data_IF_428460393674
#
_entry.id   IF_428460393674
#
_cell.length_a   1.000
_cell.length_b   1.000
_cell.length_c   1.000
_cell.angle_alpha   90.00
_cell.angle_beta   90.00
_cell.angle_gamma   90.00
#
_symmetry.space_group_name_H-M   'P 1'
#
loop_
_entity.id
_entity.type
_entity.pdbx_description
1 polymer ?
#
# COMPACT_ATOMS: atom_id res chain seq x y z
N UNK A 1 -16.83 14.89 8.85
CA UNK A 1 -15.43 15.13 8.22
C UNK A 1 -15.18 14.45 6.84
N UNK A 2 -15.76 13.70 7.02
CA UNK A 2 -16.08 11.99 5.41
C UNK A 2 -16.34 13.27 4.26
N UNK A 3 -16.82 14.71 4.06
CA UNK A 3 -17.18 15.81 3.43
C UNK A 3 -15.96 16.26 2.51
N UNK A 4 -15.17 16.21 3.21
CA UNK A 4 -13.91 16.93 2.54
C UNK A 4 -12.71 16.56 1.94
N UNK A 5 -12.67 14.91 1.86
CA UNK A 5 -12.16 14.30 0.80
C UNK A 5 -12.92 13.94 -0.28
N UNK A 6 -13.79 13.70 -0.22
CA UNK A 6 -15.01 13.50 -1.15
C UNK A 6 -15.11 14.45 -2.05
N UNK A 7 -15.30 15.70 -1.84
CA UNK A 7 -15.05 17.00 -2.57
C UNK A 7 -13.68 17.21 -3.11
N UNK A 8 -13.11 16.99 -2.51
CA UNK A 8 -11.40 17.17 -3.20
C UNK A 8 -11.27 15.87 -4.54
N UNK A 9 -11.47 15.03 -3.80
CA UNK A 9 -11.44 13.83 -4.98
C UNK A 9 -12.40 14.13 -6.29
N UNK A 10 -13.20 14.38 -6.15
CA UNK A 10 -14.35 14.72 -7.57
C UNK A 10 -14.11 15.82 -8.04
N UNK A 11 -13.70 17.13 -7.31
CA UNK A 11 -12.49 18.53 -7.93
C UNK A 11 -11.84 17.42 -9.42
N UNK A 12 -10.61 16.71 -8.50
CA UNK A 12 -9.36 16.24 -8.98
C UNK A 12 -10.00 15.53 -10.19
N UNK A 13 -11.01 14.63 -10.00
CA UNK A 13 -11.24 13.47 -11.33
C UNK A 13 -12.25 14.58 -12.22
N UNK A 14 -12.71 15.63 -11.97
CA UNK A 14 -13.46 16.52 -12.89
C UNK A 14 -12.29 17.44 -13.86
N UNK A 15 -11.30 17.49 -13.06
CA UNK A 15 -9.78 18.45 -13.69
C UNK A 15 -9.75 17.61 -14.69
N UNK A 16 -9.05 16.49 -14.02
CA UNK A 16 -8.75 15.30 -14.98
C UNK A 16 -9.29 14.60 -15.70
N UNK A 17 -10.57 14.98 -15.99
CA UNK A 17 -11.55 14.16 -17.35
C UNK A 17 -12.02 12.78 -16.86
N UNK A 18 -11.77 12.11 -15.74
CA UNK A 18 -12.36 11.24 -14.92
C UNK A 18 -11.63 10.73 -13.91
N UNK A 19 -11.99 9.21 -13.23
CA UNK A 19 -11.30 8.63 -12.32
C UNK A 19 -9.83 8.77 -12.45
N UNK A 20 -9.02 7.89 -11.47
CA UNK A 20 -7.57 7.80 -11.63
C UNK A 20 -8.30 5.65 -12.28
N UNK A 21 -7.34 6.16 -13.19
CA UNK A 21 -7.26 4.42 -13.77
C UNK A 21 -6.60 3.62 -12.48
N UNK A 22 -7.91 2.30 -12.83
CA UNK A 22 -6.77 1.11 -12.16
C UNK A 22 -6.84 -0.30 -12.84
N UNK A 23 -6.52 -0.88 -12.73
CA UNK A 23 -5.60 -2.26 -13.24
C UNK A 23 -6.56 -2.56 -13.87
N UNK A 24 -6.47 -2.65 -15.43
CA UNK A 24 -6.97 -3.35 -16.29
C UNK A 24 -6.69 -4.91 -16.51
N UNK A 25 -7.36 -6.02 -15.71
CA UNK A 25 -7.32 -7.53 -15.79
C UNK A 25 -7.67 -7.85 -17.04
N UNK A 26 -8.93 -6.86 -17.68
CA UNK A 26 -9.11 -7.47 -18.97
C UNK A 26 -8.32 -7.69 -20.09
N UNK A 27 -7.10 -6.98 -20.59
CA UNK A 27 -6.27 -7.38 -21.06
C UNK A 27 -4.95 -8.69 -20.36
N UNK A 28 -5.01 -9.20 -19.39
CA UNK A 28 -4.43 -9.75 -19.07
C UNK A 28 -4.81 -11.26 -18.85
N UNK A 29 -6.56 -11.49 -19.07
CA UNK A 29 -7.60 -12.57 -19.31
C UNK A 29 -8.18 -12.97 -20.34
N UNK A 30 -7.26 -12.86 -21.52
CA UNK A 30 -7.90 -13.38 -22.48
C UNK A 30 -8.37 -14.85 -22.88
N UNK A 31 -8.52 -15.56 -23.86
CA UNK A 31 -9.25 -17.02 -24.02
C UNK A 31 -8.49 -18.05 -22.76
N UNK A 32 -7.34 -17.95 -22.58
CA UNK A 32 -6.04 -18.75 -21.63
C UNK A 32 -6.38 -18.84 -20.09
N UNK A 33 -6.65 -17.72 -20.27
CA UNK A 33 -7.43 -17.14 -18.43
C UNK A 33 -8.31 -17.94 -17.92
N UNK A 34 -9.33 -17.99 -18.83
CA UNK A 34 -10.47 -19.02 -18.66
C UNK A 34 -10.40 -20.10 -17.75
N UNK A 35 -9.62 -20.73 -18.06
CA UNK A 35 -8.68 -22.03 -17.11
C UNK A 35 -7.84 -22.09 -15.46
N UNK A 36 -7.25 -20.28 -15.95
CA UNK A 36 -7.06 -20.45 -14.76
C UNK A 36 -7.97 -19.71 -13.85
N UNK A 37 -8.97 -18.48 -14.45
CA UNK A 37 -10.19 -18.21 -13.69
C UNK A 37 -10.90 -19.61 -12.92
N UNK A 38 -10.97 -20.68 -13.69
CA UNK A 38 -11.89 -21.92 -13.06
C UNK A 38 -11.13 -22.49 -11.99
N UNK A 39 -9.91 -22.66 -12.33
CA UNK A 39 -9.12 -23.42 -11.20
C UNK A 39 -9.03 -22.20 -10.17
N UNK A 40 -9.02 -21.19 -10.23
CA UNK A 40 -9.07 -20.02 -9.02
C UNK A 40 -10.51 -19.88 -8.00
N UNK A 41 -11.06 -20.02 -9.59
CA UNK A 41 -12.96 -20.20 -8.64
C UNK A 41 -13.23 -21.53 -7.80
N UNK A 42 -12.49 -22.62 -8.12
CA UNK A 42 -12.40 -23.83 -7.45
C UNK A 42 -11.56 -23.72 -6.17
N UNK A 43 -10.27 -23.38 -6.10
CA UNK A 43 -9.54 -23.35 -5.26
C UNK A 43 -10.31 -21.96 -4.50
N UNK A 44 -10.54 -21.11 -4.67
CA UNK A 44 -11.71 -19.94 -3.59
C UNK A 44 -12.70 -20.47 -2.92
N UNK A 45 -13.00 -21.66 -3.56
CA UNK A 45 -14.28 -22.49 -2.95
C UNK A 45 -14.02 -23.55 -1.71
N UNK A 46 -12.44 -24.48 -1.82
CA UNK A 46 -11.64 -25.10 -1.36
C UNK A 46 -10.75 -24.66 -0.13
N UNK A 47 -10.30 -23.78 0.22
CA UNK A 47 -9.05 -22.94 0.74
C UNK A 47 -9.65 -21.59 1.12
N UNK A 48 -8.85 -21.12 1.98
CA UNK A 48 -8.92 -20.25 2.35
C UNK A 48 -7.12 -18.96 1.75
N UNK A 49 -7.31 -19.39 1.42
CA UNK A 49 -5.83 -19.22 0.94
C UNK A 49 -6.01 -17.50 0.07
N UNK A 50 -4.78 -16.69 1.20
CA UNK A 50 -4.59 -15.05 0.96
C UNK A 50 -4.33 -14.50 -0.10
N UNK A 51 -4.15 -15.36 -1.01
CA UNK A 51 -4.04 -14.70 -2.12
C UNK A 51 -5.46 -14.07 -2.90
N UNK A 52 -6.66 -14.37 -2.22
CA UNK A 52 -8.29 -14.11 -2.51
C UNK A 52 -8.95 -12.98 -2.47
N UNK A 53 -8.15 -12.51 -0.97
CA UNK A 53 -8.31 -11.90 0.33
C UNK A 53 -7.14 -10.62 -0.37
N UNK A 54 -6.03 -10.77 -1.15
CA UNK A 54 -5.05 -9.87 -1.88
C UNK A 54 -5.67 -9.44 -3.41
N UNK A 55 -6.43 -10.16 -3.76
CA UNK A 55 -7.09 -9.96 -5.27
C UNK A 55 -8.44 -9.33 -5.28
N UNK A 56 -9.05 -9.47 -4.26
CA UNK A 56 -10.20 -9.30 -4.19
C UNK A 56 -10.07 -7.76 -3.74
N UNK A 57 -8.95 -7.19 -2.47
CA UNK A 57 -9.22 -6.28 -2.33
C UNK A 57 -8.58 -5.07 -3.22
N UNK A 58 -7.40 -5.46 -4.05
CA UNK A 58 -7.07 -4.96 -5.31
C UNK A 58 -7.74 -4.15 -6.17
N UNK A 59 -9.33 -5.37 -6.92
CA UNK A 59 -9.70 -5.11 -7.66
C UNK A 59 -11.16 -4.58 -6.91
N UNK A 60 -11.42 -4.52 -5.63
CA UNK A 60 -12.44 -3.51 -5.22
C UNK A 60 -12.48 -2.15 -5.60
N UNK A 61 -11.74 -1.24 -6.69
CA UNK A 61 -11.98 -0.04 -7.59
C UNK A 61 -13.25 0.21 -8.54
N UNK A 62 -13.19 -0.98 -9.06
CA UNK A 62 -14.66 -1.15 -9.67
C UNK A 62 -13.96 -2.78 -10.68
N UNK A 63 -15.25 -3.18 -10.29
CA UNK A 63 -15.63 -4.74 -10.76
C UNK A 63 -14.70 -6.44 -10.24
N UNK A 64 -15.22 -6.26 -9.12
CA UNK A 64 -14.77 -7.51 -8.59
C UNK A 64 -16.25 -8.57 -8.76
N UNK A 65 -17.68 -7.88 -8.82
CA UNK A 65 -18.86 -8.32 -9.18
C UNK A 65 -19.66 -9.01 -9.97
N UNK A 66 -18.18 -9.09 -11.05
CA UNK A 66 -18.57 -9.52 -12.48
C UNK A 66 -17.84 -10.74 -12.78
N UNK A 67 -17.04 -11.11 -12.13
CA UNK A 67 -15.50 -11.94 -12.35
C UNK A 67 -15.73 -13.23 -11.67
N UNK A 68 -15.82 -13.09 -10.11
CA UNK A 68 -16.01 -14.26 -9.30
C UNK A 68 -17.20 -13.92 -7.97
N UNK A 69 -18.22 -14.90 -8.14
CA UNK A 69 -19.52 -14.86 -7.29
C UNK A 69 -18.96 -15.67 -6.19
N UNK A 70 -17.97 -14.89 -5.29
CA UNK A 70 -17.38 -15.44 -3.78
C UNK A 70 -18.72 -15.00 -3.11
N UNK A 71 -18.57 -16.09 -1.93
CA UNK A 71 -19.79 -16.45 -1.01
C UNK A 71 -19.69 -14.83 0.05
N UNK A 72 -20.25 -14.85 0.57
CA UNK A 72 -20.60 -13.75 1.70
C UNK A 72 -19.87 -13.55 3.01
N UNK A 73 -18.31 -13.79 2.67
CA UNK A 73 -17.57 -13.28 3.75
C UNK A 73 -17.42 -11.98 4.43
N UNK A 74 -17.99 -11.17 5.66
CA UNK A 74 -17.87 -10.05 5.99
C UNK A 74 -17.47 -8.97 5.47
N UNK A 75 -18.41 -8.66 4.49
CA UNK A 75 -18.25 -7.34 4.23
C UNK A 75 -18.51 -6.18 5.18
N UNK A 76 -17.14 -6.24 5.68
CA UNK A 76 -17.11 -5.02 6.66
C UNK A 76 -15.53 -4.08 6.06
N UNK A 77 -16.10 -3.50 5.30
CA UNK A 77 -15.51 -1.88 5.31
C UNK A 77 -16.05 -1.52 4.27
N UNK A 78 -16.65 -0.77 4.67
CA UNK A 78 -18.37 0.59 3.76
C UNK A 78 -16.90 1.78 4.07
N UNK A 79 -15.70 1.90 4.18
CA UNK A 79 -14.98 3.10 4.58
C UNK A 79 -13.36 2.55 3.13
N UNK A 80 -14.55 2.43 1.69
CA UNK A 80 -13.65 2.38 1.08
C UNK A 80 -12.76 3.72 0.56
N UNK A 81 -11.44 3.91 0.79
CA UNK A 81 -10.29 4.85 1.19
C UNK A 81 -10.77 6.27 0.81
N UNK A 82 -11.10 6.32 1.71
CA UNK A 82 -11.92 8.16 1.21
C UNK A 82 -10.35 9.12 1.06
N UNK A 83 -9.32 8.48 0.73
CA UNK A 83 -8.22 9.29 0.37
C UNK A 83 -8.00 9.01 -1.20
N UNK A 84 -7.09 9.83 -1.77
CA UNK A 84 -7.08 10.38 -2.80
C UNK A 84 -5.92 9.16 -3.39
N UNK A 85 -6.39 7.96 -4.15
CA UNK A 85 -5.44 6.72 -5.01
C UNK A 85 -4.11 7.70 -5.54
N UNK A 86 -3.17 7.23 -5.33
CA UNK A 86 -1.38 7.10 -5.87
C UNK A 86 -1.72 7.63 -7.36
N UNK A 87 -2.45 6.78 -8.07
CA UNK A 87 -2.65 6.95 -9.68
C UNK A 87 -3.40 8.35 -9.83
N UNK A 88 -4.46 9.04 -8.87
CA UNK A 88 -5.33 10.38 -8.62
C UNK A 88 -3.86 11.31 -8.83
N UNK A 89 -2.42 10.91 -7.61
CA UNK A 89 -1.81 12.02 -7.23
C UNK A 89 -0.53 12.36 -8.69
N UNK A 90 -0.30 11.02 -9.23
CA UNK A 90 0.51 10.82 -10.30
C UNK A 90 0.04 11.85 -11.65
N UNK A 91 -1.17 11.70 -11.56
CA UNK A 91 -2.40 12.65 -12.48
C UNK A 91 -2.10 13.93 -12.48
N UNK A 92 -2.68 14.30 -10.98
CA UNK A 92 -2.33 16.17 -10.59
C UNK A 92 -0.98 16.52 -10.46
N UNK A 93 0.12 15.80 -10.23
CA UNK A 93 1.50 16.04 -10.51
C UNK A 93 1.98 16.22 -12.28
N UNK A 94 1.57 15.29 -12.89
CA UNK A 94 1.73 15.53 -14.62
C UNK A 94 0.84 16.86 -15.03
N UNK A 95 -0.27 16.87 -13.93
CA UNK A 95 -1.29 18.13 -14.75
C UNK A 95 -0.77 19.34 -14.16
N UNK A 96 0.09 19.04 -13.07
CA UNK A 96 0.00 20.56 -12.52
C UNK A 96 1.36 21.26 -13.12
N UNK A 97 2.68 20.21 -13.30
CA UNK A 97 3.85 20.77 -14.23
C UNK A 97 3.34 21.01 -15.80
N UNK A 98 2.58 20.07 -16.54
CA UNK A 98 2.28 20.73 -17.89
C UNK A 98 1.44 21.79 -18.54
N UNK A 99 0.71 22.07 -16.66
CA UNK A 99 -0.29 23.29 -17.09
C UNK A 99 -1.58 23.39 -18.40
N UNK A 100 -1.75 24.42 -19.34
CA UNK A 100 -2.32 24.40 -20.43
C UNK A 100 -2.09 23.40 -21.50
N UNK A 101 -0.82 22.95 -21.53
CA UNK A 101 -0.65 21.88 -22.93
C UNK A 101 -1.43 20.41 -22.09
N UNK A 102 -1.61 20.14 -20.87
CA UNK A 102 -2.33 19.08 -20.48
C UNK A 102 -3.91 18.46 -20.92
N UNK A 103 -4.52 19.31 -22.13
CA UNK A 103 -4.98 19.40 -23.09
C UNK A 103 -4.87 18.38 -23.90
N UNK A 104 -3.16 17.86 -24.24
CA UNK A 104 -2.77 16.84 -25.22
C UNK A 104 -3.57 15.32 -24.68
N UNK A 105 -4.36 14.98 -25.46
CA UNK A 105 -4.07 13.72 -25.51
C UNK A 105 -3.25 12.21 -25.17
N UNK A 106 -2.64 12.14 -26.45
CA UNK A 106 -1.58 11.80 -25.65
C UNK A 106 -0.42 11.80 -24.20
N UNK A 107 -0.20 12.98 -24.04
CA UNK A 107 0.89 13.25 -22.54
C UNK A 107 -0.46 12.88 -21.75
N UNK A 108 -1.92 13.02 -21.97
CA UNK A 108 -2.90 12.53 -20.86
C UNK A 108 -3.10 10.80 -21.01
N UNK A 109 -2.69 10.45 -22.05
CA UNK A 109 -2.85 8.88 -21.81
C UNK A 109 -1.55 8.47 -21.45
N UNK A 110 -0.53 8.76 -21.30
CA UNK A 110 1.26 8.47 -21.06
C UNK A 110 0.90 8.98 -19.64
N UNK A 111 0.04 9.59 -18.96
CA UNK A 111 0.06 9.92 -17.30
C UNK A 111 -0.92 8.79 -17.36
N UNK A 112 -1.69 8.66 -17.39
CA UNK A 112 -2.65 7.29 -17.20
C UNK A 112 -2.26 6.14 -17.40
N UNK A 113 -1.72 6.20 -18.35
CA UNK A 113 -0.69 4.46 -18.57
C UNK A 113 0.14 4.17 -17.07
N UNK A 114 0.73 5.32 -16.71
CA UNK A 114 1.12 5.33 -15.70
C UNK A 114 0.94 5.23 -14.50
N UNK A 115 -0.30 5.68 -13.92
CA UNK A 115 -1.25 5.68 -13.22
C UNK A 115 -1.80 4.41 -12.90
N UNK A 116 -2.24 3.57 -14.36
CA UNK A 116 -2.09 2.34 -14.16
C UNK A 116 -1.12 1.37 -13.77
N UNK A 117 0.25 1.58 -14.45
CA UNK A 117 1.13 0.70 -14.11
C UNK A 117 1.58 0.66 -12.71
N UNK A 118 1.46 2.27 -11.81
CA UNK A 118 1.47 2.22 -10.60
C UNK A 118 0.40 0.86 -9.88
N UNK A 119 -0.50 0.74 -10.01
CA UNK A 119 -1.62 -0.01 -9.48
C UNK A 119 -1.20 -0.93 -9.52
N UNK A 120 -0.88 -1.51 -11.06
CA UNK A 120 -0.57 -3.31 -11.60
C UNK A 120 0.76 -3.56 -10.22
N UNK A 121 1.69 -2.36 -10.57
CA UNK A 121 3.07 -3.36 -9.48
C UNK A 121 2.12 -3.44 -7.92
N UNK A 122 1.45 -2.17 -7.31
CA UNK A 122 1.23 -2.71 -5.92
C UNK A 122 0.19 -4.04 -5.76
N UNK A 123 -0.47 -4.18 -6.87
CA UNK A 123 -1.38 -5.61 -7.16
C UNK A 123 -0.22 -6.57 -7.37
N UNK A 124 0.45 -6.26 -7.83
CA UNK A 124 1.69 -7.32 -8.20
C UNK A 124 2.32 -8.05 -6.89
N UNK A 125 2.82 -6.88 -6.41
CA UNK A 125 3.74 -7.27 -5.22
C UNK A 125 2.44 -7.99 -4.06
N UNK A 126 1.39 -7.03 -3.95
CA UNK A 126 0.28 -7.95 -2.86
C UNK A 126 -0.17 -9.05 -3.13
N UNK A 127 0.09 -9.69 -4.21
CA UNK A 127 -0.55 -10.83 -4.79
C UNK A 127 0.72 -11.68 -4.18
N UNK A 128 2.10 -11.26 -4.53
CA UNK A 128 3.16 -11.93 -4.15
C UNK A 128 3.61 -12.54 -2.96
N UNK A 129 3.13 -11.41 -1.58
CA UNK A 129 3.26 -11.41 -0.45
C UNK A 129 1.83 -12.06 0.09
N UNK A 130 1.02 -12.95 -0.34
CA UNK A 130 -0.02 -13.55 -0.21
C UNK A 130 0.41 -14.97 -0.04
N UNK A 131 1.54 -15.59 -0.32
CA UNK A 131 1.95 -16.49 -0.43
C UNK A 131 2.30 -17.46 0.90
N UNK A 132 1.83 -18.24 1.27
CA UNK A 132 2.17 -19.09 2.42
C UNK A 132 2.85 -20.01 2.78
N UNK A 133 3.37 -20.33 3.72
CA UNK A 133 4.37 -21.17 4.76
C UNK A 133 3.76 -22.76 4.13
N UNK A 134 4.21 -23.93 3.73
CA UNK A 134 3.08 -24.96 3.68
C UNK A 134 3.06 -25.58 4.79
N UNK A 135 4.40 -25.14 5.70
CA UNK A 135 4.86 -25.66 6.47
C UNK A 135 4.33 -25.27 8.23
N UNK A 136 3.88 -24.35 8.33
CA UNK A 136 3.19 -23.85 9.66
C UNK A 136 1.56 -23.95 8.67
N UNK A 137 0.86 -24.37 7.92
CA UNK A 137 -0.47 -24.81 7.78
C UNK A 137 -0.32 -26.69 7.86
N UNK A 138 0.50 -26.98 8.22
CA UNK A 138 0.71 -28.75 8.36
C UNK A 138 0.54 -28.54 9.95
N UNK A 139 0.22 -27.43 10.82
CA UNK A 139 0.01 -27.26 12.41
C UNK A 139 -1.50 -26.72 12.44
N UNK A 140 -2.17 -25.30 11.21
CA UNK A 140 -3.36 -25.48 11.18
C UNK A 140 -4.26 -26.31 11.05
N UNK A 141 -5.43 -26.66 11.63
CA UNK A 141 -6.66 -27.10 11.38
C UNK A 141 -7.59 -26.42 9.98
N UNK A 142 -7.11 -27.50 8.68
CA UNK A 142 -8.19 -27.13 8.07
C UNK A 142 -9.48 -26.57 8.47
N UNK A 143 -10.36 -25.21 8.06
CA UNK A 143 -10.97 -24.54 8.22
C UNK A 143 -12.40 -25.63 8.58
N UNK A 144 -12.91 -26.35 9.62
CA UNK A 144 -14.05 -26.88 10.04
C UNK A 144 -14.85 -27.03 8.79
N UNK A 145 -15.48 -28.04 7.93
CA UNK A 145 -16.45 -28.04 7.50
C UNK A 145 -17.90 -28.28 8.58
N UNK A 146 -18.46 -27.08 8.36
CA UNK A 146 -19.61 -27.13 9.54
C UNK A 146 -20.48 -27.86 9.49
N UNK A 147 -20.27 -29.11 10.14
CA UNK A 147 -20.51 -30.36 10.61
C UNK A 147 -20.38 -30.09 12.30
N UNK A 148 -21.57 -29.91 12.74
CA UNK A 148 -21.65 -29.75 14.27
C UNK A 148 -21.26 -31.53 14.92
N UNK A 149 -20.05 -31.55 15.19
CA UNK A 149 -19.43 -32.52 15.84
C UNK A 149 -18.22 -32.67 15.66
N UNK A 150 -16.79 -32.87 16.42
CA UNK A 150 -15.54 -32.33 16.49
C UNK A 150 -15.23 -33.85 15.85
N UNK A 151 -15.76 -33.83 14.61
CA UNK A 151 -14.28 -34.75 13.79
C UNK A 151 -13.25 -34.31 13.39
N UNK A 152 -12.30 -35.46 13.81
CA UNK A 152 -10.81 -35.18 13.56
C UNK A 152 -10.62 -35.57 11.87
N UNK A 153 -10.11 -34.28 11.27
CA UNK A 153 -10.32 -33.96 9.77
C UNK A 153 -9.35 -35.40 9.34
N UNK A 154 -9.93 -36.31 8.58
CA UNK A 154 -8.77 -37.08 8.13
C UNK A 154 -7.48 -36.72 7.54
N UNK A 155 -6.75 -37.56 7.60
CA UNK A 155 -5.31 -37.44 6.80
C UNK A 155 -5.36 -37.07 5.36
N UNK A 156 -6.53 -37.89 4.57
CA UNK A 156 -6.63 -37.41 3.42
C UNK A 156 -6.92 -36.53 3.26
N UNK A 157 -8.22 -35.92 3.67
CA UNK A 157 -8.19 -33.80 3.47
C UNK A 157 -7.12 -33.47 3.71
N UNK A 158 -6.39 -33.25 5.54
CA UNK A 158 -5.11 -32.98 5.23
C UNK A 158 -4.27 -32.67 4.02
N UNK A 159 -4.05 -33.92 3.73
CA UNK A 159 -2.94 -33.18 2.51
C UNK A 159 -3.88 -33.11 0.97
N UNK A 160 -5.17 -33.13 0.72
CA UNK A 160 -5.73 -33.11 -0.22
C UNK A 160 -5.44 -30.94 0.00
N UNK A 161 -5.61 -30.53 1.12
CA UNK A 161 -6.06 -29.46 1.23
C UNK A 161 -4.82 -28.69 1.50
N UNK A 162 -3.35 -29.53 2.11
CA UNK A 162 -2.39 -28.99 1.60
C UNK A 162 -2.04 -28.68 0.09
N UNK A 163 -2.22 -29.73 -0.71
CA UNK A 163 -2.35 -29.60 -1.86
C UNK A 163 -2.87 -28.42 -2.92
N UNK A 164 -4.03 -27.92 -2.07
CA UNK A 164 -5.19 -26.94 -2.47
C UNK A 164 -3.70 -25.58 -2.24
N UNK A 165 -3.73 -25.56 -1.08
CA UNK A 165 -2.85 -24.36 -0.69
C UNK A 165 -1.28 -24.36 -1.34
N UNK A 166 -1.14 -25.84 -1.24
CA UNK A 166 0.78 -25.19 -3.16
C UNK A 166 -0.02 -24.60 -4.12
N UNK A 167 -1.41 -25.35 -4.84
CA UNK A 167 -1.89 -24.46 -5.50
C UNK A 167 -1.87 -23.08 -5.97
N UNK A 168 -2.30 -22.17 -4.78
CA UNK A 168 -2.77 -21.24 -4.70
C UNK A 168 -1.40 -20.60 -4.54
N UNK A 169 -0.13 -20.74 -3.96
CA UNK A 169 0.61 -20.52 -3.87
C UNK A 169 1.57 -20.34 -5.42
N UNK A 170 1.68 -21.42 -6.26
CA UNK A 170 1.96 -21.50 -7.68
C UNK A 170 1.01 -20.06 -7.99
N UNK A 171 -0.38 -20.16 -7.84
CA UNK A 171 -1.30 -18.90 -8.67
C UNK A 171 -0.49 -17.63 -7.99
N UNK A 172 -0.23 -17.87 -7.06
CA UNK A 172 0.05 -16.12 -5.85
C UNK A 172 1.46 -15.66 -7.22
N UNK A 173 2.07 -16.68 -6.92
CA UNK A 173 3.61 -16.69 -7.60
C UNK A 173 3.17 -15.73 -9.27
N UNK A 174 2.72 -17.22 -10.15
CA UNK A 174 2.70 -16.29 -11.33
C UNK A 174 2.41 -15.10 -11.75
N UNK A 175 0.51 -15.10 -11.18
CA UNK A 175 -0.37 -14.09 -11.22
C UNK A 175 0.41 -12.53 -11.14
N UNK A 176 1.44 -12.90 -9.99
CA UNK A 176 2.21 -11.64 -9.84
C UNK A 176 3.05 -11.30 -10.68
N UNK A 177 3.82 -12.52 -11.35
CA UNK A 177 4.94 -12.20 -12.29
C UNK A 177 4.14 -12.03 -13.67
N UNK A 178 2.98 -12.18 -14.06
CA UNK A 178 2.76 -12.06 -15.14
C UNK A 178 2.05 -10.48 -15.23
N UNK A 179 2.10 -9.80 -14.43
CA UNK A 179 1.44 -8.45 -13.66
C UNK A 179 2.59 -7.40 -13.63
N UNK A 180 3.88 -7.82 -13.38
CA UNK A 180 5.03 -7.72 -13.84
C UNK A 180 5.68 -7.59 -15.22
N UNK A 181 5.21 -8.63 -15.74
CA UNK A 181 5.85 -8.51 -16.99
C UNK A 181 4.73 -7.20 -18.24
N UNK A 182 3.13 -7.24 -17.71
CA UNK A 182 2.83 -6.23 -18.04
C UNK A 182 3.13 -4.97 -17.90
N UNK A 183 3.70 -4.86 -16.45
CA UNK A 183 4.39 -3.28 -16.08
C UNK A 183 5.51 -2.94 -17.29
N UNK A 184 6.62 -4.38 -17.22
CA UNK A 184 7.36 -4.00 -18.20
C UNK A 184 7.34 -3.70 -19.71
N UNK A 185 6.57 -4.42 -20.31
CA UNK A 185 5.79 -3.62 -21.66
C UNK A 185 4.88 -2.20 -21.40
N UNK A 186 4.26 -1.84 -20.37
CA UNK A 186 4.02 -0.65 -20.26
C UNK A 186 5.31 0.14 -20.15
N UNK A 187 6.25 -0.19 -19.17
CA UNK A 187 7.39 0.95 -19.53
C UNK A 187 7.99 1.07 -20.58
N UNK A 188 8.03 -0.15 -21.59
CA UNK A 188 9.03 0.27 -22.81
C UNK A 188 7.95 1.05 -23.92
N UNK A 189 6.60 1.24 -23.70
CA UNK A 189 5.76 1.64 -24.41
C UNK A 189 5.96 3.21 -23.90
N UNK A 190 6.30 3.73 -23.02
CA UNK A 190 7.02 5.04 -22.62
C UNK A 190 8.10 5.53 -23.51
N UNK A 191 8.75 4.59 -24.55
CA UNK A 191 9.74 5.08 -25.03
C UNK A 191 11.04 5.99 -24.11
N UNK A 192 11.24 5.90 -22.73
CA UNK A 192 11.85 6.84 -21.94
C UNK A 192 12.96 5.96 -21.32
N UNK A 193 14.33 5.81 -21.52
CA UNK A 193 14.80 4.84 -20.67
C UNK A 193 15.18 5.13 -19.15
N UNK A 194 14.78 6.68 -19.09
CA UNK A 194 14.95 7.26 -17.53
C UNK A 194 13.56 6.60 -16.65
N UNK A 195 12.38 6.43 -17.51
CA UNK A 195 11.60 6.42 -16.26
C UNK A 195 11.75 4.69 -16.48
N UNK A 196 12.18 3.96 -17.72
CA UNK A 196 12.03 2.69 -17.04
C UNK A 196 13.14 2.36 -15.92
N UNK A 197 14.39 3.42 -16.15
CA UNK A 197 15.19 3.00 -14.78
C UNK A 197 14.34 3.71 -13.60
N UNK A 198 14.05 4.66 -13.23
CA UNK A 198 13.13 5.04 -12.11
C UNK A 198 12.46 4.33 -11.48
N UNK A 199 11.45 3.53 -12.00
CA UNK A 199 10.14 3.17 -12.05
C UNK A 199 10.62 1.32 -11.43
N UNK A 200 11.65 1.16 -12.18
CA UNK A 200 12.43 -0.50 -12.00
C UNK A 200 12.94 -0.46 -10.82
N UNK A 201 13.84 0.77 -9.99
CA UNK A 201 14.48 1.20 -9.21
C UNK A 201 13.39 0.89 -8.31
N UNK A 202 12.47 2.01 -8.23
CA UNK A 202 11.31 1.62 -6.82
C UNK A 202 10.53 -0.04 -7.07
N UNK A 203 10.08 0.10 -7.73
CA UNK A 203 9.89 -2.14 -8.22
C UNK A 203 10.92 -2.89 -7.30
N UNK A 204 12.08 -2.24 -7.26
CA UNK A 204 13.24 -2.72 -6.67
C UNK A 204 13.56 -2.77 -5.35
N UNK A 205 13.11 -1.16 -5.03
CA UNK A 205 13.51 -0.75 -3.64
C UNK A 205 11.65 -1.76 -3.01
N UNK A 206 10.31 -1.62 -3.29
CA UNK A 206 9.50 -2.11 -2.78
C UNK A 206 9.38 -3.98 -2.16
N UNK A 207 10.56 -4.41 -3.12
CA UNK A 207 10.24 -5.58 -2.52
C UNK A 207 11.45 -6.08 -1.56
N UNK A 208 12.56 -5.37 -1.95
CA UNK A 208 13.63 -4.87 -1.11
C UNK A 208 13.14 -4.54 0.27
N UNK A 209 12.35 -3.40 0.72
CA UNK A 209 11.53 -3.41 2.07
C UNK A 209 10.83 -4.68 2.98
N UNK A 210 10.48 -5.99 1.96
CA UNK A 210 10.02 -7.21 2.60
C UNK A 210 11.04 -7.96 3.42
N UNK A 211 12.78 -7.66 3.05
CA UNK A 211 13.26 -8.29 3.33
C UNK A 211 14.20 -7.32 4.67
N UNK A 212 13.81 -6.24 5.01
CA UNK A 212 14.16 -5.46 5.82
C UNK A 212 14.28 -6.54 7.24
N UNK A 213 14.93 -6.34 8.02
CA UNK A 213 15.24 -6.65 9.61
C UNK A 213 13.55 -6.98 10.41
N UNK A 214 12.99 -5.18 10.02
CA UNK A 214 12.42 -4.89 10.51
C UNK A 214 10.92 -6.35 10.05
N UNK A 215 10.60 -5.87 8.91
CA UNK A 215 9.74 -6.48 7.86
C UNK A 215 9.78 -8.16 8.65
N UNK A 216 10.90 -8.88 8.10
CA UNK A 216 11.51 -10.57 8.32
C UNK A 216 11.42 -10.82 10.01
N UNK A 217 11.13 -9.62 11.02
CA UNK A 217 11.01 -10.22 12.37
C UNK A 217 9.18 -10.26 12.45
N UNK A 218 8.61 -9.31 11.79
CA UNK A 218 7.22 -9.65 11.34
C UNK A 218 6.69 -10.85 11.12
N UNK A 219 6.93 -10.76 9.68
CA UNK A 219 6.79 -12.52 9.50
C UNK A 219 6.91 -13.39 10.02
N UNK A 220 8.44 -14.07 10.65
CA UNK A 220 8.83 -14.98 10.82
C UNK A 220 9.15 -15.02 12.33
N UNK A 221 8.87 -14.56 12.99
CA UNK A 221 8.34 -14.27 14.86
C UNK A 221 9.02 -15.33 15.03
N UNK A 222 8.04 -16.80 14.93
CA UNK A 222 8.31 -17.92 14.95
C UNK A 222 9.30 -18.88 14.92
N UNK A 223 9.91 -18.39 13.53
CA UNK A 223 11.64 -19.11 13.50
C UNK A 223 12.60 -18.23 14.34
N UNK A 224 13.67 -18.84 15.01
CA UNK A 224 14.67 -18.45 15.41
C UNK A 224 15.47 -17.76 14.75
N UNK A 225 15.30 -16.67 13.99
CA UNK A 225 16.33 -16.23 13.58
C UNK A 225 17.37 -15.62 14.85
N UNK A 226 18.06 -15.87 15.07
CA UNK A 226 19.45 -15.60 16.19
C UNK A 226 19.84 -14.25 15.22
N UNK A 227 19.34 -12.85 14.91
CA UNK A 227 20.04 -12.07 14.42
C UNK A 227 20.48 -11.52 16.14
N UNK A 228 21.81 -11.38 16.12
CA UNK A 228 22.42 -10.50 17.37
C UNK A 228 21.75 -9.37 17.94
N UNK A 229 20.68 -9.60 18.97
CA UNK A 229 19.80 -8.42 19.71
C UNK A 229 21.16 -7.19 19.86
N UNK A 230 21.31 -6.49 19.32
CA UNK A 230 21.87 -4.88 19.75
C UNK A 230 21.26 -3.66 19.40
N UNK A 231 20.13 -2.98 19.43
CA UNK A 231 19.15 -2.05 19.37
C UNK A 231 18.50 -1.47 20.07
N UNK A 232 19.04 -0.49 20.85
CA UNK A 232 18.01 0.37 21.47
C UNK A 232 16.69 0.92 21.43
N UNK A 233 15.65 1.41 22.28
CA UNK A 233 14.14 2.05 21.94
C UNK A 233 13.99 2.98 21.22
N UNK A 234 14.92 3.48 20.72
CA UNK A 234 15.39 4.65 19.65
C UNK A 234 15.47 4.83 18.78
N UNK A 235 15.51 3.02 17.86
CA UNK A 235 16.24 2.81 17.05
C UNK A 235 14.97 2.65 15.93
N UNK A 236 13.58 2.43 16.84
CA UNK A 236 12.29 1.31 15.96
C UNK A 236 11.64 2.72 14.98
N UNK A 237 11.76 3.84 15.15
CA UNK A 237 11.17 4.77 14.33
C UNK A 237 11.66 5.25 13.02
N UNK A 238 13.18 5.13 12.76
CA UNK A 238 14.04 5.17 11.72
C UNK A 238 13.96 3.89 10.63
N UNK A 239 14.13 2.71 11.68
CA UNK A 239 13.69 1.55 10.77
C UNK A 239 12.26 1.48 10.36
N UNK A 240 11.65 1.61 10.68
CA UNK A 240 9.81 1.78 10.20
C UNK A 240 10.34 2.78 9.15
N UNK A 241 10.69 3.93 9.24
CA UNK A 241 10.42 4.95 8.34
C UNK A 241 11.30 4.57 6.94
N UNK A 242 12.30 3.69 7.00
CA UNK A 242 12.83 2.78 5.98
C UNK A 242 12.11 2.43 5.58
N UNK A 243 11.52 1.41 6.25
CA UNK A 243 10.26 0.29 5.64
C UNK A 243 9.69 0.99 5.10
N UNK A 244 8.71 1.56 5.64
CA UNK A 244 7.71 2.81 4.80
C UNK A 244 8.26 3.48 3.69
N UNK A 245 9.48 4.02 3.45
CA UNK A 245 9.71 4.90 2.42
C UNK A 245 10.54 3.54 1.25
N UNK A 246 10.71 2.43 1.37
CA UNK A 246 11.07 1.65 0.24
C UNK A 246 9.86 1.25 0.08
N UNK A 247 8.45 1.04 0.87
CA UNK A 247 7.53 -0.23 0.56
C UNK A 247 6.58 0.82 -0.06
N UNK A 248 6.64 2.25 0.24
CA UNK A 248 5.03 2.93 -0.01
C UNK A 248 5.45 4.11 -1.32
N UNK A 249 7.05 5.12 -0.25
CA UNK A 249 6.82 6.38 -0.76
C UNK A 249 8.02 6.39 -2.24
N UNK A 250 9.02 5.12 -2.34
CA UNK A 250 10.07 4.57 -3.29
C UNK A 250 9.04 4.89 -4.84
N UNK A 251 7.94 3.64 -4.45
CA UNK A 251 7.10 3.78 -6.23
C UNK A 251 6.08 4.80 -6.24
N UNK A 252 5.50 5.48 -5.21
CA UNK A 252 4.26 7.14 -6.08
C UNK A 252 5.86 7.80 -5.94
N UNK A 253 6.65 8.08 -5.52
CA UNK A 253 7.90 9.00 -5.59
C UNK A 253 8.21 8.89 -6.95
N UNK A 254 8.82 7.47 -7.28
CA UNK A 254 9.49 8.09 -8.68
C UNK A 254 8.35 7.33 -9.88
N UNK A 255 6.75 7.03 -9.53
CA UNK A 255 6.15 7.47 -10.70
C UNK A 255 5.46 8.87 -11.02
N UNK A 256 5.58 9.69 -9.90
CA UNK A 256 5.84 11.23 -10.10
C UNK A 256 6.56 11.87 -10.52
N UNK A 257 7.92 11.55 -10.28
CA UNK A 257 9.31 11.84 -11.15
C UNK A 257 8.85 11.67 -12.67
N UNK A 258 8.24 10.41 -12.91
CA UNK A 258 8.46 9.87 -14.05
C UNK A 258 7.08 10.83 -14.92
N UNK A 259 6.12 10.97 -14.27
CA UNK A 259 4.97 12.25 -14.52
C UNK A 259 5.98 13.27 -15.17
N UNK A 260 6.33 13.80 -14.44
CA UNK A 260 7.04 15.09 -14.70
C UNK A 260 8.08 14.79 -15.87
N UNK A 261 9.05 13.95 -16.19
CA UNK A 261 9.91 13.70 -17.22
C UNK A 261 8.93 13.42 -18.59
N UNK A 262 7.84 12.76 -18.47
CA UNK A 262 7.38 12.15 -19.73
C UNK A 262 6.73 14.08 -20.65
N UNK A 263 6.07 14.56 -19.56
CA UNK A 263 5.89 16.29 -19.38
C UNK A 263 6.73 16.98 -20.30
N UNK A 264 8.17 17.01 -19.67
CA UNK A 264 9.42 17.37 -20.31
C UNK A 264 9.88 16.58 -21.74
N UNK A 265 9.84 15.51 -21.86
CA UNK A 265 9.65 15.25 -23.36
C UNK A 265 8.81 15.84 -24.16
N UNK A 266 7.47 15.41 -23.86
CA UNK A 266 6.48 15.88 -24.75
C UNK A 266 6.40 17.71 -24.84
N UNK A 267 6.81 18.42 -23.59
CA UNK A 267 7.12 20.03 -24.14
C UNK A 267 8.07 20.23 -24.99
N UNK A 268 9.24 19.56 -25.03
CA UNK A 268 10.74 19.51 -26.17
C UNK A 268 10.03 19.00 -27.51
N UNK A 269 9.45 18.22 -27.34
CA UNK A 269 9.07 17.22 -28.74
C UNK A 269 8.35 18.73 -29.34
N UNK A 270 7.51 19.60 -28.53
CA UNK A 270 6.16 19.96 -29.32
C UNK A 270 6.98 21.81 -29.58
N UNK A 271 7.72 22.12 -29.00
CA UNK A 271 8.30 23.71 -29.72
C UNK A 271 9.59 24.20 -29.24
N UNK A 272 10.59 24.81 -30.03
CA UNK A 272 11.80 25.73 -29.87
C UNK A 272 12.62 25.19 -29.06
N UNK A 273 13.82 24.31 -30.01
CA UNK A 273 14.96 24.29 -29.97
C UNK A 273 16.13 23.23 -29.02
N UNK A 274 16.35 22.51 -29.60
CA UNK A 274 17.11 21.04 -28.22
C UNK A 274 18.32 21.59 -28.20
N UNK A 275 18.87 22.31 -27.13
CA UNK A 275 19.80 21.75 -26.69
C UNK A 275 19.62 21.44 -25.29
N UNK A 276 19.36 20.45 -24.71
CA UNK A 276 19.52 19.52 -23.43
C UNK A 276 20.32 18.34 -24.12
N UNK A 277 21.46 18.58 -24.20
CA UNK A 277 22.69 17.57 -23.95
C UNK A 277 21.80 16.29 -23.06
N UNK A 278 21.69 15.55 -23.39
CA UNK A 278 20.98 14.07 -22.37
C UNK A 278 21.71 13.94 -21.36
N UNK A 279 21.74 15.20 -20.27
CA UNK A 279 22.49 14.96 -19.24
C UNK A 279 22.07 13.49 -18.27
N UNK A 280 22.30 12.39 -17.83
CA UNK A 280 22.19 11.32 -17.43
C UNK A 280 21.15 11.99 -16.09
N UNK A 281 22.05 13.32 -15.77
CA UNK A 281 21.02 13.56 -14.18
C UNK A 281 19.18 14.13 -14.72
N UNK A 282 18.67 13.67 -13.39
CA UNK A 282 17.10 13.92 -13.92
C UNK A 282 17.34 15.97 -13.27
N UNK A 283 16.24 16.37 -14.12
CA UNK A 283 16.05 17.48 -13.82
C UNK A 283 15.19 17.20 -12.64
N UNK A 284 15.43 19.26 -11.95
CA UNK A 284 15.17 19.97 -10.17
C UNK A 284 13.76 19.74 -10.53
N UNK A 285 12.86 19.95 -11.47
CA UNK A 285 11.38 19.79 -11.37
C UNK A 285 11.28 17.90 -10.83
N UNK A 286 11.88 17.25 -11.68
CA UNK A 286 11.57 15.64 -11.65
C UNK A 286 11.64 15.36 -10.36
N UNK A 287 12.78 15.52 -10.07
CA UNK A 287 13.24 14.95 -8.22
C UNK A 287 12.34 15.80 -7.74
N UNK A 288 12.13 16.92 -7.66
CA UNK A 288 10.91 17.75 -6.43
C UNK A 288 9.65 16.89 -6.53
N UNK A 289 9.27 16.46 -7.69
CA UNK A 289 8.06 15.77 -7.92
C UNK A 289 8.00 13.93 -7.54
N UNK A 290 10.03 13.80 -7.44
CA UNK A 290 9.93 12.53 -6.42
C UNK A 290 9.88 12.49 -5.14
N UNK A 291 10.06 13.71 -4.78
CA UNK A 291 10.25 13.73 -3.37
C UNK A 291 8.57 14.05 -2.68
N UNK A 292 7.88 14.78 -3.54
CA UNK A 292 6.61 14.91 -3.18
C UNK A 292 5.67 13.54 -2.87
N UNK A 293 5.89 12.69 -3.90
CA UNK A 293 5.32 11.36 -3.81
C UNK A 293 5.34 10.64 -3.00
N UNK A 294 6.66 10.49 -2.53
CA UNK A 294 7.47 10.06 -1.79
C UNK A 294 7.14 10.18 -0.43
N UNK A 295 7.07 11.71 -0.13
CA UNK A 295 6.22 11.78 1.19
C UNK A 295 5.34 11.86 1.77
N UNK A 296 4.03 11.92 0.87
CA UNK A 296 2.92 11.68 0.27
C UNK A 296 2.54 10.20 0.67
N UNK A 297 3.04 9.49 0.22
CA UNK A 297 2.87 8.23 0.32
C UNK A 297 3.19 7.43 1.80
N UNK A 298 4.55 8.03 2.36
CA UNK A 298 5.23 7.87 3.48
C UNK A 298 3.49 8.60 4.54
N UNK A 299 3.47 9.70 4.48
CA UNK A 299 2.77 10.10 5.51
C UNK A 299 0.72 9.73 5.49
N UNK A 300 0.59 9.26 3.93
CA UNK A 300 -1.02 8.17 3.84
C UNK A 300 -0.66 7.61 4.85
N UNK A 301 0.37 6.29 4.76
CA UNK A 301 0.35 5.36 5.10
C UNK A 301 0.83 5.30 6.72
N UNK A 302 1.29 6.56 7.09
CA UNK A 302 1.14 6.70 8.48
C UNK A 302 -0.41 6.78 8.97
N UNK A 303 -0.84 8.13 8.74
CA UNK A 303 -2.21 8.55 8.67
C UNK A 303 -2.99 7.27 9.29
N UNK A 304 -3.21 6.59 8.10
CA UNK A 304 -4.10 4.99 7.59
C UNK A 304 -3.79 3.94 8.76
N UNK A 305 -2.52 4.25 9.47
CA UNK A 305 -1.89 2.95 10.77
C UNK A 305 -2.44 3.54 12.04
N UNK A 306 -2.63 4.86 12.32
CA UNK A 306 -2.73 5.29 13.29
C UNK A 306 -4.38 5.60 13.52
N UNK A 307 -4.91 5.88 12.50
CA UNK A 307 -6.39 6.13 12.19
C UNK A 307 -7.10 4.57 12.76
N UNK A 308 -6.50 3.45 12.12
CA UNK A 308 -6.79 1.98 12.47
C UNK A 308 -6.43 1.86 13.82
N UNK A 309 -5.30 2.41 14.47
CA UNK A 309 -4.83 1.82 15.61
C UNK A 309 -5.50 2.41 16.87
N UNK A 310 -5.52 3.99 16.84
CA UNK A 310 -6.62 4.54 17.24
C UNK A 310 -8.26 3.73 17.35
N UNK A 311 -8.54 3.46 16.53
CA UNK A 311 -10.19 2.18 16.29
C UNK A 311 -10.04 1.38 17.08
N UNK A 312 -8.97 0.65 16.84
CA UNK A 312 -9.25 -0.59 17.27
C UNK A 312 -8.67 -0.28 18.93
N UNK A 313 -8.03 0.55 19.61
CA UNK A 313 -7.78 1.56 21.53
C UNK A 313 -8.97 1.75 21.91
N UNK A 314 -10.09 2.79 20.89
CA UNK A 314 -11.14 3.01 21.33
C UNK A 314 -12.24 2.19 21.20
N UNK A 315 -12.03 1.38 20.58
CA UNK A 315 -13.46 0.03 20.89
C UNK A 315 -13.19 -0.70 21.91
N UNK A 316 -11.65 -0.22 22.35
CA UNK A 316 -11.63 -1.44 24.01
C UNK A 316 -12.13 -0.63 25.24
N UNK A 317 -12.94 0.56 25.21
CA UNK A 317 -13.56 1.14 26.30
C UNK A 317 -14.04 -0.43 26.96
N UNK A 318 -13.13 -0.49 28.69
CA UNK A 318 -13.30 -1.07 29.63
C UNK A 318 -14.60 -1.75 29.95
N UNK A 319 -15.44 -2.19 29.42
CA UNK A 319 -16.43 -3.14 30.00
C UNK A 319 -16.70 -4.48 28.47
N UNK A 320 -15.85 -4.31 27.75
CA UNK A 320 -16.24 -5.76 26.97
C UNK A 320 -15.28 -6.22 26.17
N UNK A 321 -13.91 -5.80 27.20
CA UNK A 321 -12.40 -6.51 26.97
C UNK A 321 -12.88 -8.09 26.88
N UNK A 322 -13.76 -8.82 25.90
CA UNK A 322 -13.75 -10.12 25.45
C UNK A 322 -14.06 -10.55 24.14
N UNK A 323 -13.96 -9.55 23.18
CA UNK A 323 -15.15 -9.37 22.45
C UNK A 323 -14.56 -8.90 20.30
N UNK A 324 -13.62 -8.30 20.39
CA UNK A 324 -13.46 -7.52 18.82
C UNK A 324 -12.24 -7.52 18.15
N UNK A 325 -11.27 -7.02 18.61
CA UNK A 325 -9.48 -7.27 18.67
C UNK A 325 -9.02 -8.66 18.44
N UNK A 326 -9.80 -9.35 19.66
CA UNK A 326 -9.14 -10.80 18.96
C UNK A 326 -10.11 -12.09 19.17
N UNK A 327 -11.13 -12.29 18.78
CA UNK A 327 -12.82 -12.90 18.51
C UNK A 327 -12.58 -13.45 17.03
N UNK A 328 -11.70 -13.38 16.14
CA UNK A 328 -11.25 -13.96 15.38
C UNK A 328 -10.56 -15.33 15.57
N UNK A 329 -10.44 -16.15 16.60
CA UNK A 329 -9.87 -17.05 16.99
C UNK A 329 -10.40 -18.28 17.72
N UNK A 330 -12.16 -18.18 17.50
CA UNK A 330 -12.62 -18.80 18.24
C UNK A 330 -12.23 -20.85 18.43
N UNK A 331 -11.83 -21.07 17.60
CA UNK A 331 -11.55 -22.41 17.46
C UNK A 331 -9.92 -22.80 17.56
N UNK A 332 -9.14 -21.75 17.48
CA UNK A 332 -7.48 -22.34 17.83
C UNK A 332 -6.81 -21.50 18.75
N UNK A 333 -5.88 -22.26 19.08
CA UNK A 333 -5.53 -21.69 20.36
C UNK A 333 -5.34 -20.53 20.62
N UNK A 334 -5.32 -20.07 21.86
CA UNK A 334 -5.25 -18.49 22.77
C UNK A 334 -3.74 -17.81 21.65
N UNK A 335 -3.89 -16.30 21.17
CA UNK A 335 -3.11 -15.39 20.66
C UNK A 335 -1.88 -15.66 21.42
N UNK A 336 -1.04 -16.34 20.67
CA UNK A 336 0.89 -16.08 21.80
C UNK A 336 1.00 -14.77 20.63
N UNK A 337 0.46 -13.83 20.52
CA UNK A 337 0.50 -12.76 18.95
C UNK A 337 0.17 -11.49 19.95
N UNK A 338 0.84 -10.69 19.67
CA UNK A 338 0.71 -8.98 20.01
C UNK A 338 0.70 -8.58 18.13
N UNK A 339 -0.23 -8.67 17.94
CA UNK A 339 -0.56 -8.32 16.36
C UNK A 339 -1.75 -7.09 16.32
N UNK A 340 -1.04 -6.01 16.05
CA UNK A 340 -2.38 -4.85 15.60
C UNK A 340 -3.68 -4.83 14.82
N UNK A 341 -2.69 -6.15 13.74
CA UNK A 341 -3.86 -6.84 12.96
C UNK A 341 -4.14 -5.77 11.64
N UNK A 342 -3.20 -4.55 11.06
CA UNK A 342 -3.89 -3.87 10.19
C UNK A 342 -3.34 -4.14 9.03
N UNK A 343 -4.62 -4.28 8.22
CA UNK A 343 -4.65 -5.05 7.00
C UNK A 343 -4.93 -4.21 5.26
N UNK A 344 -3.49 -4.19 4.47
CA UNK A 344 -3.70 -2.97 3.48
C UNK A 344 -3.83 -4.72 2.31
N UNK A 345 -4.23 -3.95 1.43
CA UNK A 345 -4.26 -5.00 0.19
C UNK A 345 -4.96 -6.44 0.71
N UNK A 346 -5.79 -6.48 1.92
CA UNK A 346 -6.27 -7.79 2.19
C UNK A 346 -5.46 -8.56 2.98
N UNK A 347 -4.22 -8.07 3.21
CA UNK A 347 -3.20 -8.56 3.83
C UNK A 347 -2.63 -8.06 5.08
N UNK A 348 -1.95 -8.69 6.24
CA UNK A 348 -1.92 -7.87 7.42
C UNK A 348 -0.51 -7.44 7.23
N UNK A 349 -0.30 -6.58 7.72
CA UNK A 349 1.02 -5.58 7.53
C UNK A 349 1.76 -5.08 8.54
N UNK A 350 2.78 -4.41 8.53
CA UNK A 350 3.84 -4.27 9.78
C UNK A 350 3.60 -2.86 10.33
N UNK A 351 3.31 -2.78 10.82
CA UNK A 351 3.00 -1.12 11.78
C UNK A 351 4.37 -1.18 12.82
N UNK A 352 4.35 0.47 12.63
CA UNK A 352 5.28 0.93 13.80
C UNK A 352 4.62 0.81 15.05
N UNK A 353 3.65 0.42 15.49
CA UNK A 353 3.23 0.32 16.68
C UNK A 353 3.37 -1.51 17.01
N UNK A 354 3.42 -2.29 16.12
CA UNK A 354 3.94 -3.55 16.11
C UNK A 354 4.96 -3.77 16.40
N UNK A 355 5.91 -2.56 15.84
CA UNK A 355 7.36 -3.10 15.82
C UNK A 355 7.78 -2.23 17.54
N UNK A 356 6.72 -1.45 17.36
CA UNK A 356 7.32 -0.86 18.61
C UNK A 356 7.24 -1.80 20.26
N UNK A 357 5.95 -2.10 20.31
CA UNK A 357 5.12 -3.53 21.22
C UNK A 357 5.94 -4.23 20.88
N UNK A 358 6.79 -5.44 20.03
CA UNK A 358 7.43 -6.13 20.08
C UNK A 358 8.91 -5.98 20.53
N UNK A 359 9.41 -4.39 20.44
CA UNK A 359 11.09 -3.91 21.14
C UNK A 359 10.33 -4.17 22.57
N UNK A 360 9.76 -3.78 23.61
CA UNK A 360 9.40 -3.69 24.96
C UNK A 360 9.16 -4.77 25.19
N UNK A 361 8.58 -5.84 24.51
CA UNK A 361 8.36 -7.34 25.46
C UNK A 361 9.49 -7.96 25.12
N UNK A 362 10.37 -7.25 24.57
CA UNK A 362 12.02 -8.14 23.95
C UNK A 362 12.70 -7.59 25.44
N UNK A 363 12.49 -6.48 26.44
CA UNK A 363 13.19 -6.07 27.29
C UNK A 363 12.39 -6.59 28.71
N UNK A 364 11.50 -7.28 28.84
CA UNK A 364 11.22 -7.99 29.93
C UNK A 364 11.35 -9.47 29.57
N UNK A 365 11.43 -10.09 30.44
CA UNK A 365 11.33 -11.69 30.00
C UNK A 365 10.65 -12.01 31.25
N UNK A 366 9.36 -12.05 31.36
CA UNK A 366 8.88 -12.33 31.92
C UNK A 366 7.33 -13.67 31.48
N UNK A 367 7.11 -14.61 31.71
CA UNK A 367 6.43 -15.98 31.28
C UNK A 367 5.37 -14.89 31.67
N UNK A 368 4.58 -14.45 30.76
CA UNK A 368 3.01 -13.85 31.28
C UNK A 368 2.11 -14.87 30.50
N UNK A 369 1.14 -15.31 31.08
CA UNK A 369 0.08 -15.80 30.87
C UNK A 369 -0.92 -14.96 29.94
N UNK A 370 -2.36 -15.65 29.33
CA UNK A 370 -2.95 -15.11 28.60
C UNK A 370 -3.52 -13.45 28.69
N UNK A 371 -3.43 -13.02 30.09
CA UNK A 371 -4.44 -12.20 30.42
C UNK A 371 -3.76 -11.04 30.81
N UNK A 372 -1.68 -11.29 30.90
CA UNK A 372 -0.93 -10.34 31.10
C UNK A 372 -1.01 -9.36 29.93
N UNK A 373 -0.85 -10.36 28.62
CA UNK A 373 0.01 -9.71 27.21
C UNK A 373 -1.16 -8.42 26.90
N UNK A 374 -2.40 -8.55 27.45
CA UNK A 374 -3.42 -7.49 27.14
C UNK A 374 -3.20 -6.11 28.22
N UNK A 375 -2.59 -6.40 29.24
CA UNK A 375 -2.07 -5.33 29.99
C UNK A 375 -0.99 -4.46 29.52
N UNK A 376 -0.24 -5.34 29.05
CA UNK A 376 1.14 -4.67 28.42
C UNK A 376 0.69 -3.81 27.15
N UNK A 377 -0.13 -4.57 26.38
CA UNK A 377 -0.25 -3.28 25.10
C UNK A 377 -1.10 -1.86 25.61
N UNK A 378 -2.23 -2.37 26.54
CA UNK A 378 -2.95 -0.46 26.43
C UNK A 378 -1.84 0.31 27.58
N UNK A 379 -0.97 -0.41 28.29
CA UNK A 379 -0.38 0.39 29.34
C UNK A 379 0.74 1.05 28.48
N UNK A 380 1.10 0.91 27.33
CA UNK A 380 1.91 1.39 26.24
C UNK A 380 1.45 2.05 25.03
N UNK A 381 0.07 2.16 25.02
CA UNK A 381 -0.68 2.78 23.95
C UNK A 381 -0.27 4.23 23.66
N UNK A 382 -0.11 5.17 25.09
CA UNK A 382 0.34 6.41 25.01
C UNK A 382 1.39 6.70 24.53
N UNK A 383 2.38 5.47 24.36
CA UNK A 383 4.11 5.93 23.91
C UNK A 383 3.87 5.65 22.35
N UNK A 384 3.02 4.90 22.01
CA UNK A 384 3.11 4.32 20.61
C UNK A 384 2.06 5.37 20.05
N UNK A 385 1.11 6.56 20.87
CA UNK A 385 0.35 7.23 20.09
C UNK A 385 1.57 8.30 19.99
N UNK A 386 2.44 8.59 21.19
CA UNK A 386 3.42 9.70 20.97
C UNK A 386 4.44 9.55 19.47
N UNK A 387 4.74 8.21 19.56
CA UNK A 387 5.40 8.00 18.48
C UNK A 387 5.27 8.47 17.34
N UNK A 388 3.48 7.81 17.18
CA UNK A 388 3.04 8.46 15.64
C UNK A 388 3.23 9.60 15.38
N UNK A 389 2.70 10.27 16.66
CA UNK A 389 2.70 11.67 16.72
C UNK A 389 4.41 12.36 16.10
N UNK A 390 4.97 12.06 16.70
CA UNK A 390 6.62 12.36 16.44
C UNK A 390 6.60 12.36 15.14
N UNK A 391 6.64 11.17 14.47
CA UNK A 391 6.66 10.92 12.98
C UNK A 391 6.26 11.81 12.41
N UNK A 392 4.62 11.85 12.68
CA UNK A 392 3.45 12.07 11.64
C UNK A 392 3.67 13.93 11.73
N UNK A 393 4.43 14.46 12.84
CA UNK A 393 5.16 15.61 12.65
C UNK A 393 6.22 15.89 11.81
N UNK A 394 7.29 15.05 11.77
CA UNK A 394 7.99 15.43 10.82
C UNK A 394 7.66 15.14 9.31
N UNK A 395 6.97 14.07 8.72
CA UNK A 395 6.48 13.91 7.69
C UNK A 395 5.26 14.85 7.46
N UNK A 396 4.92 15.81 8.41
CA UNK A 396 3.71 16.45 7.66
C UNK A 396 4.87 17.64 7.03
N UNK A 397 5.72 18.12 7.76
CA UNK A 397 6.57 19.42 7.65
C UNK A 397 7.37 18.87 6.26
N UNK A 398 8.11 17.75 6.50
CA UNK A 398 8.53 16.99 4.77
C UNK A 398 7.42 17.50 3.37
N UNK A 399 6.53 16.83 3.85
CA UNK A 399 5.06 16.65 2.77
C UNK A 399 4.83 18.57 1.89
N UNK A 400 4.96 19.48 3.60
CA UNK A 400 4.44 20.81 3.35
C UNK A 400 5.86 21.37 2.46
N UNK A 401 6.96 21.09 2.87
CA UNK A 401 8.20 21.76 1.69
C UNK A 401 8.44 21.14 0.35
N UNK A 402 8.01 19.71 0.49
CA UNK A 402 8.00 19.04 -0.97
C UNK A 402 6.90 19.80 -1.90
N UNK A 403 6.07 19.72 -1.46
CA UNK A 403 4.78 20.65 -1.92
C UNK A 403 5.55 22.37 -2.17
N UNK A 404 5.41 22.97 -1.42
CA UNK A 404 6.04 24.29 -1.34
C UNK A 404 7.32 24.63 -2.95
N UNK A 405 8.37 23.48 -2.51
CA UNK A 405 9.63 23.26 -3.38
C UNK A 405 8.72 23.03 -5.04
N UNK A 406 8.33 22.16 -4.86
CA UNK A 406 7.57 21.83 -6.69
C UNK A 406 6.84 22.98 -7.00
N UNK A 407 5.95 23.04 -5.91
CA UNK A 407 4.79 24.53 -6.49
C UNK A 407 5.89 25.82 -7.34
N UNK A 408 6.99 26.00 -6.10
CA UNK A 408 7.94 26.84 -6.59
C UNK A 408 8.78 26.77 -8.41
N UNK A 409 8.65 25.46 -8.05
CA UNK A 409 9.72 25.09 -9.47
C UNK A 409 8.57 25.49 -10.64
N UNK A 410 7.33 24.68 -10.70
CA UNK A 410 6.15 24.98 -11.77
C UNK A 410 5.94 26.05 -12.03
N UNK A 411 6.20 27.00 -11.33
CA UNK A 411 5.62 28.42 -11.82
C UNK A 411 6.74 28.71 -12.39
N UNK A 412 8.11 28.54 -12.37
CA UNK A 412 9.15 29.61 -13.21
C UNK A 412 9.07 29.08 -14.86
N UNK A 413 8.71 27.54 -15.17
CA UNK A 413 8.18 26.63 -15.99
C UNK A 413 6.64 27.23 -16.76
N UNK A 414 5.83 27.93 -16.61
CA UNK A 414 4.92 28.49 -16.96
C UNK A 414 5.30 30.08 -17.23
N UNK A 415 5.00 30.59 -18.30
CA UNK A 415 5.45 32.08 -18.45
C UNK A 415 4.62 32.92 -17.91
N UNK A 416 5.83 34.37 -16.97
CA UNK A 416 5.38 34.52 -16.11
C UNK A 416 3.76 35.50 -16.68
N UNK A 417 2.59 35.54 -16.02
CA UNK A 417 1.44 36.04 -15.86
C UNK A 417 0.22 35.19 -16.27
N UNK A 418 -0.09 34.00 -16.08
CA UNK A 418 -0.60 33.02 -15.44
C UNK A 418 -0.97 32.47 -14.33
N UNK A 419 -2.00 33.12 -13.82
CA UNK A 419 -2.42 32.22 -12.61
C UNK A 419 -1.78 30.83 -11.93
N UNK A 420 -1.33 30.46 -11.22
CA UNK A 420 -1.16 29.02 -10.69
C UNK A 420 -2.45 27.81 -11.36
N UNK A 421 -1.50 26.73 -11.98
CA UNK A 421 -2.70 26.05 -12.88
C UNK A 421 -3.85 25.37 -11.62
N UNK A 422 -5.04 25.25 -11.65
CA UNK A 422 -5.91 24.82 -10.64
C UNK A 422 -5.60 23.53 -10.39
N UNK A 423 -4.70 22.52 -11.13
CA UNK A 423 -4.38 21.13 -10.36
C UNK A 423 -2.99 21.59 -9.61
N UNK A 424 -2.21 22.41 -9.73
CA UNK A 424 -1.17 22.67 -8.30
C UNK A 424 -2.09 23.05 -7.32
N UNK A 425 -3.16 24.14 -7.36
CA UNK A 425 -3.93 24.66 -6.59
C UNK A 425 -5.07 23.61 -5.95
N UNK A 426 -4.94 22.37 -6.30
CA UNK A 426 -5.73 21.51 -5.30
C UNK A 426 -4.91 20.21 -5.29
N UNK A 427 -3.48 20.37 -5.87
CA UNK A 427 -2.71 19.32 -5.08
C UNK A 427 -1.85 20.13 -3.67
N UNK A 428 -2.18 21.23 -3.66
CA UNK A 428 -1.89 21.67 -2.44
C UNK A 428 -2.87 21.82 -1.23
N UNK A 429 -4.17 21.77 -1.48
CA UNK A 429 -5.60 21.82 -0.67
C UNK A 429 -5.38 20.63 -0.76
N UNK A 430 -5.49 19.72 -1.25
CA UNK A 430 -4.84 17.65 -0.68
C UNK A 430 -4.04 17.36 0.02
N UNK A 431 -2.79 18.22 0.02
CA UNK A 431 -1.50 18.02 0.80
C UNK A 431 -2.32 18.59 2.11
N UNK A 432 -2.36 19.86 2.44
CA UNK A 432 -2.85 20.64 3.37
C UNK A 432 -3.92 19.55 4.37
N UNK A 433 -5.42 19.20 3.37
CA UNK A 433 -5.90 17.91 4.02
C UNK A 433 -5.15 16.99 4.89
N UNK A 434 -4.29 16.35 4.08
CA UNK A 434 -3.42 15.07 4.40
C UNK A 434 -2.47 15.93 5.85
N UNK A 435 -2.07 16.75 5.81
CA UNK A 435 -1.74 17.31 7.36
C UNK A 435 -2.09 17.20 8.29
N UNK A 436 -3.54 17.90 7.97
CA UNK A 436 -4.77 18.17 9.09
C UNK A 436 -5.10 16.77 9.75
N UNK A 437 -5.44 15.92 8.83
CA UNK A 437 -5.22 14.75 9.28
C UNK A 437 -4.75 14.12 10.15
N UNK A 438 -3.00 13.93 10.01
CA UNK A 438 -2.51 14.41 10.98
C UNK A 438 -2.79 14.80 12.18
N UNK A 439 -3.11 15.80 12.70
CA UNK A 439 -3.31 16.92 13.91
C UNK A 439 -5.11 15.87 14.86
N UNK A 440 -5.58 15.80 13.76
CA UNK A 440 -6.77 15.55 14.03
C UNK A 440 -7.28 14.49 15.63
N UNK A 441 -6.04 13.66 15.27
CA UNK A 441 -5.72 12.49 16.47
C UNK A 441 -4.83 12.96 17.95
N UNK A 442 -4.59 14.26 17.80
CA UNK A 442 -3.91 14.45 19.33
C UNK A 442 -4.51 15.08 20.20
N UNK A 443 -5.97 14.65 20.41
CA UNK A 443 -6.39 14.74 21.11
C UNK A 443 -7.69 14.00 21.29
N UNK A 444 -7.72 12.57 22.42
CA UNK A 444 -8.76 12.40 23.14
C UNK A 444 -8.24 11.33 24.11
#
# INVERSE_FOLDING_TARGET
MTSSWINLINRAEKLLGGPAPFINLSSLLTSEAGFLAARARRLAASTNHPLFAAVQSCLRGQSFKSVFPLSKTNAHDKTASQRPSGGLIILLIGQSYSGVQAGSTKLCSEHRKLAELFETVHTAIAIHKSIVNPVFTKNEEPPVSTTDGGEVVSEVEREAWAKDIEVGNKLATLAGDVLLASVSTTLASFYSPKVVDVVSESIGNMIEAEFLPIALQFVHRDTQFNTSRTGSASDVAPAWLDYVSLSRGSLLGGCCQSAVLLSERYLAESGEKPKLNPSLEPSAPSLLARRLGHDWACLLRLVEEKEFVNRAWLRGDRSDATSSVFKTAKNSRAPSRLEINFHECGLPELTFADAFLEQQLNGEVREYGPNSTHATVFDNAADVLHGYDQIGSKLADDLHNSVRDFSASSRRSISSGQTAPIAMELLVEMAEQLISDTLEYRTT
#
